data_IF_351929653542
#
_entry.id   IF_351929653542
#
_cell.length_a   1.000
_cell.length_b   1.000
_cell.length_c   1.000
_cell.angle_alpha   90.00
_cell.angle_beta   90.00
_cell.angle_gamma   90.00
#
_symmetry.space_group_name_H-M   'P 1'
#
loop_
_entity.id
_entity.type
_entity.pdbx_description
1 polymer ?
#
# COMPACT_ATOMS: atom_id res chain seq x y z
N UNK A 1 -22.11 19.70 -8.40
CA UNK A 1 -21.20 18.76 -8.58
C UNK A 1 -21.39 17.57 -8.68
N UNK A 2 -21.15 16.60 -9.59
CA UNK A 2 -21.65 15.29 -9.19
C UNK A 2 -20.04 14.42 -8.30
N UNK A 3 -20.47 14.04 -7.31
CA UNK A 3 -19.70 13.55 -6.28
C UNK A 3 -18.49 12.66 -6.90
N UNK A 4 -17.31 13.09 -6.07
CA UNK A 4 -16.38 12.56 -6.53
C UNK A 4 -15.86 11.03 -5.73
N UNK A 5 -15.66 9.67 -5.74
CA UNK A 5 -15.73 8.33 -4.91
C UNK A 5 -14.65 7.23 -5.37
N UNK A 6 -13.98 6.90 -4.77
CA UNK A 6 -12.76 6.41 -5.14
C UNK A 6 -12.71 5.61 -3.82
N UNK A 7 -12.93 4.32 -4.00
CA UNK A 7 -13.22 2.92 -2.82
C UNK A 7 -11.53 2.20 -3.73
N UNK A 8 -10.56 2.10 -2.77
CA UNK A 8 -8.97 1.39 -3.23
C UNK A 8 -8.86 0.81 -2.02
N UNK A 9 -8.43 -0.89 -2.48
CA UNK A 9 -7.91 -2.03 -1.52
C UNK A 9 -6.74 -2.04 -2.03
N UNK A 10 -5.67 -2.01 -1.18
CA UNK A 10 -4.24 -2.19 -0.56
C UNK A 10 -4.23 -3.94 -0.34
N UNK A 11 -3.38 -4.81 -0.90
CA UNK A 11 -3.19 -6.16 0.45
C UNK A 11 -1.86 -6.34 -0.13
N UNK A 12 -1.04 -7.32 0.54
CA UNK A 12 0.44 -7.73 0.25
C UNK A 12 0.84 -9.16 0.98
N UNK A 13 1.47 -9.70 0.88
CA UNK A 13 1.97 -10.67 1.06
C UNK A 13 3.79 -11.10 0.85
N UNK A 14 4.18 -10.94 1.84
CA UNK A 14 5.77 -11.50 1.39
C UNK A 14 6.58 -12.46 2.32
N UNK A 15 7.15 -13.13 1.38
CA UNK A 15 8.13 -14.78 1.82
C UNK A 15 8.99 -14.43 3.01
N UNK A 16 9.98 -15.53 3.55
CA UNK A 16 11.15 -15.18 4.05
C UNK A 16 12.13 -15.44 3.03
N UNK A 17 11.62 -15.52 1.79
CA UNK A 17 12.22 -15.79 0.86
C UNK A 17 12.95 -14.37 0.30
N UNK A 18 12.01 -13.56 -0.42
CA UNK A 18 12.28 -11.99 -0.97
C UNK A 18 11.36 -12.04 -1.98
N UNK A 19 10.44 -13.17 -1.80
CA UNK A 19 9.03 -13.48 -2.55
C UNK A 19 7.90 -11.98 -2.00
N UNK A 20 7.28 -11.48 -3.38
CA UNK A 20 6.35 -10.32 -2.65
C UNK A 20 4.83 -10.69 -3.47
N UNK A 21 4.08 -10.73 -3.07
CA UNK A 21 2.45 -10.36 -3.97
C UNK A 21 1.63 -9.54 -3.57
N UNK A 22 1.32 -8.49 -4.52
CA UNK A 22 0.78 -6.99 -4.20
C UNK A 22 -0.23 -6.98 -5.22
N UNK A 23 -1.69 -6.86 -4.29
CA UNK A 23 -3.00 -6.80 -4.57
C UNK A 23 -3.76 -5.30 -4.28
N UNK A 24 -3.68 -4.87 -5.79
CA UNK A 24 -4.57 -3.18 -6.27
C UNK A 24 -5.84 -3.61 -6.35
N UNK A 25 -7.32 -3.47 -5.81
CA UNK A 25 -8.42 -3.21 -6.24
C UNK A 25 -9.11 -2.14 -6.28
N UNK A 26 -9.47 -1.01 -7.38
CA UNK A 26 -10.24 0.34 -7.02
C UNK A 26 -11.71 0.29 -7.70
N UNK A 27 -12.29 0.92 -7.29
CA UNK A 27 -13.45 1.04 -7.69
C UNK A 27 -13.16 2.85 -7.80
N UNK A 28 -13.70 3.50 -9.48
CA UNK A 28 -13.73 5.04 -9.47
C UNK A 28 -15.22 5.01 -10.10
N UNK A 29 -16.07 5.97 -9.41
CA UNK A 29 -16.85 6.81 -10.11
C UNK A 29 -17.13 8.42 -9.76
N UNK A 30 -17.05 8.90 -10.81
CA UNK A 30 -16.78 10.43 -10.99
C UNK A 30 -17.58 10.51 -12.48
N UNK A 31 -19.12 11.77 -12.38
CA UNK A 31 -19.13 12.09 -13.40
C UNK A 31 -19.91 10.78 -14.00
N UNK A 32 -19.85 10.91 -15.24
CA UNK A 32 -20.18 9.36 -15.79
C UNK A 32 -19.50 8.65 -16.04
N UNK A 33 -18.05 8.86 -15.39
CA UNK A 33 -17.76 7.96 -15.86
C UNK A 33 -17.75 6.71 -14.53
N UNK A 34 -17.80 5.27 -14.46
CA UNK A 34 -17.99 4.27 -13.97
C UNK A 34 -16.38 3.35 -13.93
N UNK A 35 -15.47 3.29 -13.73
CA UNK A 35 -13.80 2.37 -13.61
C UNK A 35 -13.80 1.70 -12.38
N UNK A 36 -13.88 -0.03 -13.11
CA UNK A 36 -12.95 -1.03 -11.77
C UNK A 36 -11.44 -1.18 -12.37
N UNK A 37 -10.85 -1.08 -11.31
CA UNK A 37 -9.10 -1.66 -11.94
C UNK A 37 -8.64 -2.01 -10.62
N UNK A 38 -8.01 -3.30 -10.81
CA UNK A 38 -6.90 -3.97 -10.40
C UNK A 38 -5.92 -4.37 -10.84
N UNK A 39 -4.77 -4.56 -9.83
CA UNK A 39 -3.51 -4.77 -10.70
C UNK A 39 -2.62 -6.28 -9.88
N UNK A 40 -2.28 -7.55 -10.19
CA UNK A 40 -1.41 -8.16 -9.20
C UNK A 40 0.03 -7.99 -10.19
N UNK A 41 0.80 -7.62 -8.89
CA UNK A 41 2.05 -7.38 -9.10
C UNK A 41 3.06 -8.46 -8.45
N UNK A 42 3.93 -8.89 -8.63
CA UNK A 42 4.30 -10.38 -8.16
C UNK A 42 6.07 -9.90 -8.17
N UNK A 43 6.95 -10.29 -7.51
CA UNK A 43 8.20 -10.42 -7.33
C UNK A 43 8.65 -11.76 -6.70
N UNK A 44 9.75 -12.35 -7.47
CA UNK A 44 10.06 -13.83 -7.15
C UNK A 44 11.79 -12.88 -6.62
N UNK A 45 12.27 -13.72 -5.68
CA UNK A 45 14.10 -13.57 -4.97
C UNK A 45 14.52 -13.69 -6.68
N UNK A 46 15.49 -13.18 -7.04
CA UNK A 46 16.44 -12.93 -7.84
C UNK A 46 15.74 -12.85 -9.29
N UNK A 47 14.15 -12.40 -9.46
CA UNK A 47 13.74 -12.13 -10.77
C UNK A 47 13.42 -10.44 -10.63
N UNK A 48 12.94 -9.86 -11.93
CA UNK A 48 12.57 -8.77 -11.88
C UNK A 48 10.72 -8.57 -11.45
N UNK A 49 10.46 -8.03 -11.00
CA UNK A 49 8.74 -7.39 -10.33
C UNK A 49 8.04 -7.46 -11.84
N UNK A 50 6.97 -8.25 -11.72
CA UNK A 50 5.88 -8.24 -12.90
C UNK A 50 4.70 -8.17 -12.19
N UNK A 51 3.96 -7.01 -13.40
CA UNK A 51 2.43 -6.24 -13.16
C UNK A 51 1.72 -6.79 -13.95
N UNK A 52 0.59 -7.43 -14.00
CA UNK A 52 -0.65 -7.76 -14.05
C UNK A 52 -1.91 -6.59 -13.86
N UNK A 53 -2.56 -5.93 -15.40
CA UNK A 53 -3.81 -5.04 -15.12
C UNK A 53 -4.67 -4.89 -15.49
N UNK A 54 -5.84 -4.99 -15.22
CA UNK A 54 -7.01 -4.97 -15.54
C UNK A 54 -8.38 -4.40 -15.45
N UNK A 55 -8.87 -3.99 -16.40
CA UNK A 55 -9.99 -2.89 -16.23
C UNK A 55 -11.43 -3.76 -16.24
N UNK A 56 -11.57 -5.03 -16.06
CA UNK A 56 -12.57 -5.76 -16.07
C UNK A 56 -13.23 -5.95 -14.38
N UNK A 57 -14.36 -5.99 -14.22
CA UNK A 57 -14.78 -5.94 -12.67
C UNK A 57 -14.33 -7.27 -12.19
N UNK A 58 -13.27 -6.98 -11.53
CA UNK A 58 -12.73 -8.59 -10.37
C UNK A 58 -13.58 -8.06 -9.04
N UNK A 59 -13.80 -9.08 -7.98
CA UNK A 59 -13.66 -9.53 -6.76
C UNK A 59 -13.23 -8.42 -6.05
N UNK A 60 -13.27 -7.59 -5.24
CA UNK A 60 -12.52 -6.52 -4.08
C UNK A 60 -12.14 -7.60 -3.25
N UNK A 61 -11.39 -7.57 -2.39
CA UNK A 61 -10.96 -8.20 -1.24
C UNK A 61 -12.07 -7.69 0.23
N UNK A 62 -12.26 -8.71 0.61
CA UNK A 62 -13.40 -9.06 1.72
C UNK A 62 -13.03 -9.38 2.89
N UNK A 63 -13.58 -8.03 3.80
CA UNK A 63 -13.47 -9.07 5.27
C UNK A 63 -14.29 -10.08 5.51
N UNK A 64 -13.94 -11.31 5.90
CA UNK A 64 -15.02 -12.00 6.17
C UNK A 64 -14.44 -12.63 7.99
N UNK A 65 -15.19 -12.16 8.69
CA UNK A 65 -15.07 -12.25 10.68
C UNK A 65 -13.82 -12.40 10.54
N UNK A 66 -12.53 -12.81 10.81
CA UNK A 66 -11.02 -12.92 11.41
C UNK A 66 -10.35 -13.14 10.21
N UNK A 67 -10.60 -13.05 8.86
CA UNK A 67 -9.77 -12.82 7.71
C UNK A 67 -10.33 -11.88 7.03
N UNK A 68 -9.27 -11.46 6.07
CA UNK A 68 -9.59 -11.02 4.30
C UNK A 68 -9.41 -11.94 3.73
N UNK A 69 -9.68 -12.41 2.80
CA UNK A 69 -10.18 -13.07 1.35
C UNK A 69 -10.00 -12.45 0.01
N UNK A 70 -9.37 -12.89 -1.02
CA UNK A 70 -9.85 -12.46 -2.09
C UNK A 70 -9.37 -13.62 -3.13
N UNK A 71 -10.19 -13.29 -4.39
CA UNK A 71 -10.07 -14.47 -5.18
C UNK A 71 -10.06 -13.31 -6.42
N UNK A 72 -9.39 -13.74 -7.47
CA UNK A 72 -9.58 -13.69 -9.20
C UNK A 72 -9.23 -14.83 -10.35
N UNK A 73 -10.64 -15.44 -10.58
CA UNK A 73 -10.50 -16.32 -11.43
C UNK A 73 -10.06 -15.85 -12.36
N UNK A 74 -9.99 -14.65 -12.90
CA UNK A 74 -9.23 -14.38 -14.65
C UNK A 74 -7.92 -14.16 -14.77
N UNK A 75 -7.50 -14.50 -13.25
CA UNK A 75 -5.62 -14.45 -12.83
C UNK A 75 -5.55 -15.92 -12.36
N UNK A 76 -6.75 -16.78 -12.15
CA UNK A 76 -6.22 -17.78 -11.42
C UNK A 76 -5.58 -17.39 -9.87
N UNK A 77 -5.93 -16.57 -9.32
CA UNK A 77 -5.25 -15.93 -8.15
C UNK A 77 -5.96 -15.83 -7.25
N UNK A 78 -5.57 -16.36 -6.31
CA UNK A 78 -6.26 -16.24 -4.67
C UNK A 78 -5.71 -15.75 -3.35
N UNK A 79 -6.00 -14.68 -2.58
CA UNK A 79 -5.27 -14.30 -1.41
C UNK A 79 -5.64 -14.59 -0.20
N UNK A 80 -5.69 -15.17 1.00
CA UNK A 80 -5.69 -14.81 2.27
C UNK A 80 -4.80 -14.69 3.56
N UNK A 81 -5.56 -13.70 4.27
CA UNK A 81 -4.89 -12.92 5.23
C UNK A 81 -5.49 -13.01 6.59
N UNK A 82 -5.25 -13.67 7.82
CA UNK A 82 -5.38 -14.76 8.75
C UNK A 82 -4.54 -14.06 10.01
N UNK A 83 -5.31 -13.89 11.04
CA UNK A 83 -4.22 -13.53 12.53
C UNK A 83 -4.37 -12.37 12.03
N UNK A 84 -5.35 -11.53 12.18
CA UNK A 84 -5.39 -10.07 11.67
C UNK A 84 -5.07 -9.37 13.00
N UNK A 85 -4.05 -8.53 13.14
CA UNK A 85 -3.53 -7.41 14.08
C UNK A 85 -4.79 -6.21 14.55
N UNK A 86 -4.85 -5.53 15.66
CA UNK A 86 -5.71 -4.83 15.57
C UNK A 86 -5.83 -3.77 14.64
N UNK A 87 -6.74 -3.44 13.69
CA UNK A 87 -6.77 -2.32 12.71
C UNK A 87 -7.05 -1.00 13.60
N UNK A 88 -6.65 0.15 12.43
CA UNK A 88 -6.66 1.62 12.68
C UNK A 88 -7.45 2.02 11.36
N UNK A 89 -8.42 3.11 12.05
CA UNK A 89 -8.67 3.98 11.09
C UNK A 89 -8.52 5.62 11.36
N UNK A 90 -8.46 6.40 9.86
CA UNK A 90 -7.96 7.16 10.43
C UNK A 90 -8.63 8.73 9.57
N UNK A 91 -8.79 9.53 9.46
CA UNK A 91 -9.20 10.55 8.42
C UNK A 91 -7.93 11.47 8.08
N UNK A 92 -7.34 11.20 6.93
CA UNK A 92 -5.76 11.56 6.76
C UNK A 92 -6.00 13.03 5.81
N UNK A 93 -7.37 13.21 5.58
CA UNK A 93 -7.76 14.61 5.08
C UNK A 93 -8.95 14.79 4.92
N UNK A 94 -9.67 16.02 5.80
CA UNK A 94 -10.96 16.34 5.81
C UNK A 94 -10.87 18.12 4.93
N UNK A 95 -12.17 18.72 4.43
CA UNK A 95 -12.45 19.75 3.69
C UNK A 95 -13.80 19.48 3.05
N UNK A 96 -14.33 20.88 2.61
CA UNK A 96 -15.51 20.77 2.41
C UNK A 96 -15.36 20.34 1.00
N UNK A 97 -14.51 20.19 0.37
CA UNK A 97 -14.54 19.63 -1.34
C UNK A 97 -14.56 17.93 -1.17
N UNK A 98 -14.44 17.11 0.17
CA UNK A 98 -14.30 15.96 0.83
C UNK A 98 -13.14 15.39 1.68
N UNK A 99 -13.04 14.39 1.48
CA UNK A 99 -12.12 13.71 2.91
C UNK A 99 -11.27 12.60 2.38
N UNK A 100 -10.46 12.14 2.72
CA UNK A 100 -9.86 11.10 2.13
C UNK A 100 -9.64 10.20 3.48
N UNK A 101 -10.20 8.80 3.67
CA UNK A 101 -10.52 7.94 5.14
C UNK A 101 -9.36 6.59 4.61
N UNK A 102 -8.31 6.61 5.63
CA UNK A 102 -7.50 5.41 5.38
C UNK A 102 -7.63 3.96 6.82
N UNK A 103 -8.31 3.09 6.41
CA UNK A 103 -8.36 2.15 7.03
C UNK A 103 -7.43 1.44 7.09
N UNK A 104 -6.48 0.82 7.93
CA UNK A 104 -5.70 -0.27 8.03
C UNK A 104 -5.82 -1.04 8.81
N UNK A 105 -6.69 -2.43 8.07
CA UNK A 105 -7.46 -3.39 8.13
C UNK A 105 -6.57 -4.73 8.99
N UNK A 106 -5.13 -4.75 8.14
CA UNK A 106 -4.31 -5.47 8.98
C UNK A 106 -3.02 -4.93 8.92
N UNK A 107 -2.57 -3.97 9.56
CA UNK A 107 -1.16 -4.15 9.90
C UNK A 107 -0.36 -5.71 9.99
N UNK A 108 -1.01 -6.73 10.27
CA UNK A 108 -0.24 -7.41 10.42
C UNK A 108 -1.04 -8.39 9.97
N UNK A 109 -0.90 -10.08 9.35
CA UNK A 109 -1.46 -11.09 9.25
C UNK A 109 -0.63 -12.33 8.85
N UNK A 110 -0.71 -13.57 9.02
CA UNK A 110 -0.41 -14.65 8.64
C UNK A 110 -1.10 -14.62 7.06
N UNK A 111 -0.44 -14.63 5.90
CA UNK A 111 -0.84 -14.69 4.44
C UNK A 111 -0.20 -15.65 3.56
N UNK A 112 -0.88 -15.80 2.35
CA UNK A 112 -1.19 -16.95 1.55
C UNK A 112 -1.38 -16.56 0.16
N UNK A 113 -0.57 -16.27 -0.57
CA UNK A 113 -0.89 -15.68 -2.07
C UNK A 113 -0.78 -17.21 -3.16
N UNK A 114 -1.89 -17.72 -3.51
CA UNK A 114 -1.62 -18.49 -4.99
C UNK A 114 -1.57 -17.47 -6.11
N UNK A 115 -0.96 -17.75 -7.22
CA UNK A 115 -1.16 -17.75 -8.34
C UNK A 115 -0.77 -18.67 -9.41
N UNK A 116 -1.44 -18.86 -10.44
CA UNK A 116 -1.35 -20.04 -11.09
C UNK A 116 -1.38 -21.28 -10.43
N UNK A 117 -0.87 -22.24 -11.16
CA UNK A 117 0.06 -23.35 -10.54
C UNK A 117 1.27 -23.06 -10.13
N UNK A 118 1.98 -21.84 -10.14
CA UNK A 118 3.34 -21.65 -8.86
C UNK A 118 2.87 -22.19 -7.59
N UNK A 119 4.33 -22.17 -6.55
CA UNK A 119 4.13 -21.96 -5.33
C UNK A 119 3.29 -20.56 -4.61
N UNK A 120 2.61 -21.11 -3.82
CA UNK A 120 1.94 -20.11 -2.79
C UNK A 120 3.53 -19.02 -2.23
N UNK A 121 2.88 -17.62 -2.16
CA UNK A 121 4.06 -17.43 -1.60
C UNK A 121 3.24 -16.82 0.14
N UNK A 122 3.59 -17.26 1.02
CA UNK A 122 3.23 -18.02 2.31
C UNK A 122 4.68 -16.58 3.41
N UNK A 123 3.79 -16.16 4.03
CA UNK A 123 4.49 -15.36 4.74
C UNK A 123 3.58 -14.45 6.01
N UNK A 124 4.31 -13.30 5.98
CA UNK A 124 3.51 -11.78 6.35
C UNK A 124 2.81 -10.99 5.86
N UNK A 125 1.84 -10.30 5.50
CA UNK A 125 1.12 -9.36 4.95
C UNK A 125 0.28 -8.54 5.58
N UNK A 126 0.02 -7.58 4.73
CA UNK A 126 -0.48 -6.21 5.20
C UNK A 126 -1.94 -5.95 4.53
N UNK A 127 -2.93 -5.61 4.84
CA UNK A 127 -4.10 -4.60 4.16
C UNK A 127 -4.75 -3.46 5.04
N UNK A 128 -5.38 -3.14 3.88
CA UNK A 128 -5.77 -1.38 4.20
C UNK A 128 -6.88 -0.95 3.05
N UNK A 129 -7.79 -0.36 3.20
CA UNK A 129 -8.69 0.07 2.48
C UNK A 129 -8.36 1.99 2.62
N UNK A 130 -8.84 2.58 1.28
CA UNK A 130 -8.68 3.83 1.01
C UNK A 130 -10.27 4.01 0.99
N UNK A 131 -10.95 5.14 1.40
CA UNK A 131 -11.79 5.67 0.36
C UNK A 131 -11.99 7.62 0.66
N UNK A 132 -11.81 7.70 -0.69
CA UNK A 132 -11.71 8.89 -1.39
C UNK A 132 -12.98 9.80 -1.48
N UNK A 133 -13.72 10.77 -1.10
CA UNK A 133 -14.33 11.63 -1.73
C UNK A 133 -14.01 12.95 -2.24
N UNK A 134 -12.95 13.32 -2.23
CA UNK A 134 -12.41 14.33 -2.39
C UNK A 134 -11.54 14.19 -3.53
N UNK A 135 -10.88 14.45 -4.75
CA UNK A 135 -10.37 13.96 -5.76
C UNK A 135 -8.72 14.43 -5.83
N UNK A 136 -8.19 13.28 -6.47
CA UNK A 136 -6.64 13.16 -5.96
C UNK A 136 -6.29 14.72 -6.43
N UNK A 137 -6.31 15.25 -7.65
CA UNK A 137 -6.12 16.22 -8.02
C UNK A 137 -6.21 17.44 -6.79
N UNK A 138 -6.97 17.52 -6.16
CA UNK A 138 -7.00 18.63 -5.38
C UNK A 138 -7.02 18.43 -3.64
N UNK A 139 -6.39 16.74 -3.57
CA UNK A 139 -4.81 16.55 -2.32
C UNK A 139 -3.65 17.72 -2.74
N UNK A 140 -3.76 18.75 -1.08
CA UNK A 140 -2.84 19.44 -1.27
C UNK A 140 -1.17 18.48 -0.92
N UNK A 141 -1.01 17.96 -1.55
CA UNK A 141 0.40 16.97 -1.29
C UNK A 141 1.18 17.25 -2.81
N UNK A 142 2.29 17.26 -2.13
CA UNK A 142 3.68 17.37 -3.10
C UNK A 142 4.64 16.21 -2.80
N UNK A 143 4.20 15.51 -1.25
CA UNK A 143 5.13 13.83 -1.43
C UNK A 143 4.64 12.88 -0.38
N UNK A 144 4.34 11.92 -0.79
CA UNK A 144 3.64 11.07 0.13
C UNK A 144 5.21 9.99 -0.06
N UNK A 145 5.41 9.44 1.77
CA UNK A 145 6.33 8.05 1.85
C UNK A 145 5.04 7.31 2.83
N UNK A 146 5.14 6.40 2.24
CA UNK A 146 4.41 5.10 2.68
C UNK A 146 4.79 3.56 3.25
N UNK A 147 4.67 3.01 4.25
CA UNK A 147 5.13 2.04 3.99
C UNK A 147 4.74 0.94 5.67
N UNK A 148 5.19 -0.22 5.37
CA UNK A 148 4.97 -1.32 6.40
C UNK A 148 6.36 -1.91 6.08
N UNK A 149 6.19 -2.09 7.91
CA UNK A 149 7.12 -3.17 8.28
C UNK A 149 6.71 -4.23 9.11
N UNK A 150 6.77 -5.94 8.10
CA UNK A 150 6.28 -6.97 9.51
C UNK A 150 7.17 -7.91 9.65
N UNK A 151 7.53 -8.62 10.38
CA UNK A 151 7.66 -9.84 10.97
C UNK A 151 6.84 -10.94 11.53
N UNK A 152 6.98 -12.11 12.37
CA UNK A 152 6.10 -12.75 13.01
C UNK A 152 5.71 -12.12 14.51
N UNK A 153 6.58 -10.73 15.17
CA UNK A 153 6.22 -10.33 16.23
C UNK A 153 5.99 -8.58 16.02
N UNK A 154 6.50 -7.97 15.33
CA UNK A 154 6.00 -6.91 14.94
C UNK A 154 5.65 -6.30 13.55
N UNK A 155 4.84 -5.57 13.82
CA UNK A 155 4.35 -4.61 12.79
C UNK A 155 4.76 -3.27 13.16
N UNK A 156 5.28 -2.50 11.85
CA UNK A 156 5.37 -1.05 11.92
C UNK A 156 4.51 -0.52 10.71
N UNK A 157 3.92 0.38 10.79
CA UNK A 157 2.95 1.25 9.54
C UNK A 157 2.91 2.69 9.30
N UNK A 158 3.53 3.50 8.80
CA UNK A 158 3.57 4.70 8.54
C UNK A 158 2.90 5.20 7.13
N UNK A 159 2.56 6.73 7.66
CA UNK A 159 2.52 7.18 6.05
C UNK A 159 2.97 9.18 6.65
N UNK A 160 3.73 9.61 5.65
CA UNK A 160 4.22 10.99 5.80
C UNK A 160 4.04 11.96 4.75
N UNK A 161 3.16 12.67 4.52
CA UNK A 161 2.60 13.27 3.56
C UNK A 161 3.32 14.78 3.99
N UNK A 162 3.67 15.38 3.33
CA UNK A 162 4.40 16.67 3.14
C UNK A 162 4.02 17.83 2.30
N UNK A 163 3.20 18.47 1.63
CA UNK A 163 3.00 19.51 0.92
C UNK A 163 2.72 20.90 1.69
N UNK A 164 1.51 21.48 1.21
CA UNK A 164 0.79 22.71 1.82
C UNK A 164 0.16 22.07 2.99
N UNK A 165 -0.27 20.73 3.17
CA UNK A 165 -0.87 20.05 4.26
C UNK A 165 0.16 19.03 4.25
N UNK A 166 0.39 18.77 6.29
CA UNK A 166 1.11 17.69 6.16
C UNK A 166 0.29 17.13 7.24
N UNK A 167 0.77 15.49 6.98
CA UNK A 167 0.22 14.75 8.36
C UNK A 167 1.19 13.66 8.11
N UNK A 168 1.65 13.38 9.51
CA UNK A 168 1.86 12.09 9.58
C UNK A 168 1.62 10.92 10.80
N UNK A 169 1.50 9.80 10.60
CA UNK A 169 0.93 8.84 11.06
C UNK A 169 2.17 7.84 11.21
N UNK A 170 2.29 7.09 12.25
CA UNK A 170 2.36 5.91 12.27
C UNK A 170 2.08 5.08 13.95
N UNK A 171 2.36 3.64 13.73
CA UNK A 171 1.51 2.70 14.46
C UNK A 171 2.81 1.72 14.12
N UNK A 172 3.17 1.16 15.65
CA UNK A 172 4.11 0.45 15.92
C UNK A 172 2.78 -0.87 17.09
N UNK A 173 2.86 -2.06 16.37
CA UNK A 173 2.11 -2.97 17.21
C UNK A 173 1.18 -2.60 17.83
N UNK A 174 0.40 -1.80 16.97
CA UNK A 174 -0.81 -1.77 17.49
C UNK A 174 -1.21 -0.16 18.21
N UNK A 175 -0.23 0.35 18.51
CA UNK A 175 0.13 1.16 19.61
C UNK A 175 0.25 2.83 18.11
N UNK A 176 -0.33 3.86 18.35
CA UNK A 176 -0.11 5.05 17.58
C UNK A 176 1.50 5.79 18.48
N UNK A 177 2.23 5.62 17.43
CA UNK A 177 3.86 6.11 17.96
C UNK A 177 3.82 7.60 17.54
N UNK A 178 4.92 8.59 17.54
CA UNK A 178 5.77 9.40 16.85
C UNK A 178 6.46 9.31 16.37
N UNK A 179 6.27 9.14 14.84
CA UNK A 179 7.32 9.20 14.09
C UNK A 179 8.65 10.98 13.78
N UNK A 180 9.82 10.55 14.68
CA UNK A 180 10.39 12.27 14.19
C UNK A 180 10.99 12.59 13.10
N UNK A 181 11.27 11.15 12.26
CA UNK A 181 11.78 11.41 11.25
C UNK A 181 11.46 10.22 10.00
N UNK A 182 11.53 10.47 9.11
CA UNK A 182 10.72 9.21 7.71
C UNK A 182 11.21 9.90 6.63
N UNK A 183 12.63 9.15 6.29
CA UNK A 183 13.83 9.23 5.07
C UNK A 183 13.43 7.89 4.09
N UNK A 184 13.98 7.98 3.33
CA UNK A 184 13.67 6.76 2.00
C UNK A 184 14.47 5.32 2.83
N UNK A 185 15.06 5.45 3.69
CA UNK A 185 15.98 4.61 4.43
C UNK A 185 15.83 4.03 5.78
N UNK A 186 15.67 5.06 6.42
CA UNK A 186 15.02 4.72 7.87
C UNK A 186 14.36 5.49 8.49
N UNK A 187 13.24 5.40 9.45
CA UNK A 187 12.37 5.92 10.18
C UNK A 187 13.07 5.80 12.06
N UNK A 188 12.48 7.21 12.43
CA UNK A 188 13.03 7.13 13.53
C UNK A 188 11.93 7.72 14.79
N UNK A 189 11.52 6.56 15.22
CA UNK A 189 10.40 7.03 16.74
C UNK A 189 11.22 7.56 18.01
N UNK A 190 10.19 8.59 18.36
CA UNK A 190 10.30 9.06 19.29
C UNK A 190 10.49 8.35 20.98
N UNK A 191 9.26 7.34 20.60
CA UNK A 191 9.17 6.30 22.06
C UNK A 191 10.23 5.61 22.00
N UNK A 192 10.86 5.09 22.85
CA UNK A 192 12.14 4.01 22.76
C UNK A 192 13.23 4.52 22.12
N UNK A 193 13.24 5.61 21.86
CA UNK A 193 14.20 5.78 21.10
C UNK A 193 14.18 5.00 19.50
N UNK A 194 13.57 4.03 18.48
CA UNK A 194 13.41 2.96 18.06
C UNK A 194 13.85 3.42 16.66
N UNK A 195 14.59 2.68 15.97
CA UNK A 195 14.90 2.56 14.63
C UNK A 195 14.76 1.71 13.74
N UNK A 196 13.62 1.87 12.42
CA UNK A 196 13.80 1.41 11.50
C UNK A 196 14.47 1.69 10.50
N UNK A 197 15.33 0.54 9.99
CA UNK A 197 16.62 0.57 9.13
C UNK A 197 16.00 -0.41 7.92
N UNK A 198 15.82 0.55 6.46
CA UNK A 198 15.28 -0.13 5.30
C UNK A 198 16.67 -0.60 4.39
N UNK A 199 17.29 -1.64 3.93
CA UNK A 199 18.49 -2.12 2.98
C UNK A 199 17.89 -1.57 2.03
N UNK A 200 18.42 -1.57 0.63
CA UNK A 200 18.49 -1.24 -0.20
C UNK A 200 17.95 -2.80 -1.22
N UNK A 201 16.21 -2.51 -1.56
CA UNK A 201 15.89 -3.08 -1.91
C UNK A 201 15.60 -3.87 -2.85
N UNK A 202 14.66 -4.86 -3.69
CA UNK A 202 14.21 -4.88 -4.91
C UNK A 202 13.19 -4.06 -5.34
N UNK A 203 13.63 -3.44 -6.48
CA UNK A 203 12.49 -2.50 -6.83
C UNK A 203 11.66 -2.93 -7.38
N UNK A 204 10.39 -2.56 -7.04
CA UNK A 204 8.62 -3.34 -7.61
C UNK A 204 7.89 -2.25 -8.51
N UNK A 205 8.64 -1.04 -8.63
CA UNK A 205 7.97 -0.26 -9.62
C UNK A 205 8.67 1.34 -9.41
N UNK A 206 8.93 1.43 -10.60
CA UNK A 206 9.27 3.20 -10.39
C UNK A 206 8.99 3.54 -12.08
N UNK A 207 8.48 4.82 -11.92
CA UNK A 207 8.15 5.57 -12.96
C UNK A 207 6.60 6.30 -12.80
N UNK A 208 5.96 6.51 -13.84
CA UNK A 208 5.11 7.74 -13.82
C UNK A 208 3.84 6.65 -13.84
N UNK A 209 2.33 7.71 -13.08
CA UNK A 209 1.60 6.84 -12.97
C UNK A 209 1.18 6.44 -14.46
N UNK A 210 1.51 7.54 -15.45
CA UNK A 210 0.31 6.99 -16.60
C UNK A 210 1.16 5.83 -17.52
N UNK A 211 2.80 5.84 -17.23
CA UNK A 211 3.26 4.50 -17.56
C UNK A 211 3.19 3.10 -16.50
N UNK A 212 2.72 3.62 -15.43
CA UNK A 212 3.15 2.42 -14.67
C UNK A 212 1.37 1.70 -14.02
N UNK A 213 1.04 2.37 -13.29
CA UNK A 213 -0.36 1.68 -12.65
C UNK A 213 -1.97 2.33 -13.68
N UNK A 214 -1.20 3.40 -14.11
CA UNK A 214 -3.21 3.74 -15.12
C UNK A 214 -2.73 3.43 -16.45
N UNK A 215 -1.32 2.77 -17.07
CA UNK A 215 -1.32 2.35 -18.17
C UNK A 215 -2.19 1.71 -19.15
N UNK A 216 -3.11 1.14 -18.50
CA UNK A 216 -4.35 0.27 -18.97
C UNK A 216 -5.38 1.34 -19.18
N UNK A 217 -5.61 2.48 -18.87
CA UNK A 217 -7.04 3.10 -19.08
C UNK A 217 -6.62 3.77 -20.63
N UNK A 218 -7.64 3.37 -21.55
CA UNK A 218 -8.09 3.74 -22.37
C UNK A 218 -7.96 5.74 -21.97
N UNK A 219 -7.64 6.37 -23.20
CA UNK A 219 -7.79 7.29 -23.25
C UNK A 219 -7.73 8.67 -22.27
N UNK A 220 -6.38 8.50 -21.23
CA UNK A 220 -5.95 8.71 -20.09
C UNK A 220 -6.01 9.89 -19.99
N UNK A 221 -5.39 10.94 -21.01
CA UNK A 221 -5.17 12.12 -21.08
C UNK A 221 -6.79 13.14 -21.05
N UNK A 222 -7.44 11.96 -21.34
CA UNK A 222 -9.03 12.88 -21.68
C UNK A 222 -9.67 12.49 -20.37
N UNK A 223 -8.95 11.60 -19.16
CA UNK A 223 -10.32 11.46 -18.13
C UNK A 223 -9.31 11.90 -17.28
N UNK A 224 -8.09 12.40 -16.77
CA UNK A 224 -7.15 12.57 -15.55
C UNK A 224 -6.39 13.87 -16.20
N UNK A 225 -6.28 14.99 -15.13
CA UNK A 225 -5.33 15.88 -14.96
C UNK A 225 -3.94 15.32 -15.43
N UNK A 226 -2.72 15.87 -16.32
CA UNK A 226 -1.62 15.87 -15.82
C UNK A 226 -0.87 15.92 -15.22
N UNK A 227 -1.76 16.55 -13.78
CA UNK A 227 -0.93 16.58 -12.61
C UNK A 227 -0.89 14.84 -11.55
N UNK A 228 -2.19 14.46 -12.15
CA UNK A 228 -2.00 12.76 -11.72
C UNK A 228 -1.32 11.99 -12.79
N UNK A 229 -0.88 12.21 -13.97
CA UNK A 229 -0.72 11.43 -15.05
C UNK A 229 1.07 11.43 -14.82
N UNK A 230 1.25 12.57 -14.55
CA UNK A 230 3.08 12.73 -13.64
C UNK A 230 3.25 12.88 -12.86
N UNK A 231 2.48 12.02 -11.91
CA UNK A 231 2.68 11.59 -10.30
C UNK A 231 4.10 10.53 -10.69
N UNK A 232 4.84 10.24 -9.76
CA UNK A 232 5.87 9.33 -9.85
C UNK A 232 6.21 8.38 -8.23
N UNK A 233 5.84 7.36 -8.75
CA UNK A 233 5.89 6.48 -8.51
C UNK A 233 7.09 5.56 -7.51
N UNK A 234 7.76 5.30 -6.71
CA UNK A 234 8.62 4.52 -6.89
C UNK A 234 8.19 3.33 -5.68
N UNK A 235 8.64 2.66 -5.61
CA UNK A 235 8.03 0.91 -4.51
C UNK A 235 9.19 -0.16 -4.82
N UNK A 236 9.74 -0.45 -3.22
CA UNK A 236 10.74 -1.24 -3.10
C UNK A 236 9.87 -2.46 -2.17
N UNK A 237 11.11 -3.60 -1.96
CA UNK A 237 10.49 -4.74 -1.03
C UNK A 237 12.08 -4.56 -0.78
N UNK A 238 12.06 -4.42 0.75
CA UNK A 238 13.44 -4.10 1.64
C UNK A 238 13.12 -5.23 2.65
N UNK A 239 14.61 -5.92 2.92
CA UNK A 239 14.99 -6.46 4.63
C UNK A 239 14.95 -5.08 5.08
N UNK A 240 14.33 -5.37 6.51
CA UNK A 240 14.43 -4.55 7.35
C UNK A 240 14.59 -4.56 8.62
N UNK A 241 15.43 -3.57 9.76
CA UNK A 241 15.40 -4.34 11.04
C UNK A 241 15.28 -2.98 11.72
N UNK A 242 14.19 -3.00 13.05
CA UNK A 242 13.72 -2.80 13.48
C UNK A 242 14.61 -2.87 15.03
N UNK A 243 15.18 -1.90 15.47
CA UNK A 243 16.09 -1.80 16.76
C UNK A 243 15.46 -0.92 17.66
N UNK A 244 15.41 -1.71 18.89
CA UNK A 244 14.60 -0.94 19.89
C UNK A 244 15.61 -1.07 21.17
N UNK A 245 16.19 0.12 22.07
CA UNK A 245 16.57 -0.05 23.12
C UNK A 245 16.06 -1.27 24.10
N UNK A 246 17.09 -1.92 24.78
CA UNK A 246 16.72 -3.23 25.81
C UNK A 246 16.04 -4.20 24.72
N UNK A 247 16.16 -4.31 23.30
CA UNK A 247 15.35 -5.54 23.14
C UNK A 247 16.00 -5.87 21.99
N UNK A 248 16.23 -7.16 21.45
CA UNK A 248 16.93 -7.93 20.43
C UNK A 248 16.63 -7.00 19.10
N UNK A 249 17.32 -7.17 17.85
CA UNK A 249 17.02 -6.37 16.74
C UNK A 249 15.75 -7.32 16.03
N UNK A 250 14.65 -6.56 15.69
CA UNK A 250 14.02 -7.16 15.08
C UNK A 250 13.87 -7.26 13.35
N UNK A 251 14.41 -8.59 12.72
CA UNK A 251 14.45 -8.39 11.62
C UNK A 251 13.16 -8.80 10.53
N UNK A 252 12.83 -8.13 9.43
CA UNK A 252 11.26 -8.59 8.90
C UNK A 252 11.63 -8.10 7.43
N UNK A 253 10.69 -7.67 6.98
CA UNK A 253 10.27 -7.05 5.50
C UNK A 253 9.91 -5.91 5.58
N UNK A 254 10.18 -5.13 4.48
CA UNK A 254 9.01 -3.94 4.55
C UNK A 254 8.86 -3.93 3.05
N UNK A 255 7.33 -3.20 2.76
CA UNK A 255 7.39 -2.70 1.57
C UNK A 255 6.84 -1.24 1.86
N UNK A 256 8.04 -0.40 0.90
CA UNK A 256 7.84 1.33 1.18
C UNK A 256 7.71 1.64 -0.18
N UNK A 257 7.06 2.86 -0.43
CA UNK A 257 7.02 3.86 -1.52
C UNK A 257 7.35 5.31 -1.52
N UNK A 258 7.82 6.05 -2.51
CA UNK A 258 8.24 7.47 -2.19
C UNK A 258 7.07 7.83 -3.40
N UNK A 259 5.92 8.69 -3.27
CA UNK A 259 4.71 9.01 -4.25
C UNK A 259 5.53 10.72 -4.51
N UNK A 260 5.93 11.11 -5.52
CA UNK A 260 5.94 12.46 -6.01
C UNK A 260 5.15 13.21 -6.92
N UNK A 261 4.28 14.39 -6.14
CA UNK A 261 3.02 15.34 -7.30
C UNK A 261 4.39 16.11 -7.99
N UNK A 262 3.45 16.12 -9.51
CA UNK A 262 4.81 17.27 -9.99
C UNK A 262 4.46 19.02 -9.77
#
# INVERSE_FOLDING_TARGET
>A
MLPFELSKWYADCTSSQGDAAIIYHAELRWRAVALSYSSLLTSRAGRTARARYSLRKHPAPALRADRIVWESPHWRAAGTWRDLSPRHENVLFESESGSLAWNCLAPRAASAVQIDAEPAIEGWGYAEHLRLSVAPWRLPIRRLRWGRFVNATDALVWIDWSGSYNTRVAYLNGSSVCATEIGDRELVLAENAAVLSLDTGTMLRDGLLRSTALSVIPQLDRLFPSSILNIRECKWLSRAVLRRPGHPDSIGTAIHEVVDWP
#
